data_IF_694588810594
#
_entry.id   IF_694588810594
#
_cell.length_a   1.000
_cell.length_b   1.000
_cell.length_c   1.000
_cell.angle_alpha   90.00
_cell.angle_beta   90.00
_cell.angle_gamma   90.00
#
_symmetry.space_group_name_H-M   'P 1'
#
loop_
_entity.id
_entity.type
_entity.pdbx_description
1 polymer ?
#
# COMPACT_ATOMS: atom_id res chain seq x y z
N UNK A 1 18.76 -1.85 -26.69
CA UNK A 1 17.16 -1.31 -26.56
C UNK A 1 16.60 -2.69 -25.60
N UNK A 2 16.19 -2.73 -24.53
CA UNK A 2 15.67 -3.55 -23.71
C UNK A 2 13.61 -3.17 -23.89
N UNK A 3 13.04 -4.08 -24.76
CA UNK A 3 12.02 -3.61 -24.61
C UNK A 3 11.18 -4.96 -23.65
N UNK A 4 10.68 -3.88 -22.45
CA UNK A 4 9.90 -4.25 -21.62
C UNK A 4 8.51 -4.82 -21.72
N UNK A 5 7.93 -6.41 -21.87
CA UNK A 5 7.11 -6.57 -22.51
C UNK A 5 5.95 -7.30 -21.85
N UNK A 6 4.66 -6.32 -21.64
CA UNK A 6 3.42 -6.95 -20.65
C UNK A 6 2.80 -7.42 -21.48
N UNK A 7 2.48 -8.49 -20.58
CA UNK A 7 1.34 -9.39 -21.51
C UNK A 7 0.11 -9.36 -20.35
N UNK A 8 -1.37 -9.26 -21.16
CA UNK A 8 -2.27 -8.92 -20.31
C UNK A 8 -2.96 -9.64 -20.88
N UNK A 9 -3.70 -10.47 -20.05
CA UNK A 9 -5.23 -11.55 -20.11
C UNK A 9 -6.42 -10.99 -19.28
N UNK A 10 -7.08 -10.51 -20.74
CA UNK A 10 -8.43 -9.74 -20.16
C UNK A 10 -9.21 -10.10 -19.72
N UNK A 11 -10.55 -9.83 -18.73
CA UNK A 11 -11.92 -10.57 -18.35
C UNK A 11 -11.46 -11.93 -17.96
N UNK A 12 -11.02 -12.51 -16.93
CA UNK A 12 -11.44 -13.29 -15.95
C UNK A 12 -10.13 -14.64 -16.10
N UNK A 13 -8.92 -13.62 -16.73
CA UNK A 13 -7.77 -14.82 -16.82
C UNK A 13 -6.85 -13.84 -15.71
N UNK A 14 -5.43 -14.59 -15.96
CA UNK A 14 -4.35 -14.60 -15.07
C UNK A 14 -3.89 -13.21 -15.64
N UNK A 15 -3.46 -12.12 -14.95
CA UNK A 15 -2.62 -10.66 -15.29
C UNK A 15 -0.54 -11.35 -14.48
N UNK A 16 0.02 -11.75 -15.67
CA UNK A 16 0.88 -11.99 -15.26
C UNK A 16 2.07 -11.24 -15.95
N UNK A 17 2.45 -9.74 -15.15
CA UNK A 17 3.96 -8.88 -15.57
C UNK A 17 4.97 -9.66 -14.87
N UNK A 18 5.92 -10.31 -15.40
CA UNK A 18 7.52 -9.14 -14.52
C UNK A 18 8.10 -9.99 -16.15
N UNK A 19 9.69 -9.85 -15.84
CA UNK A 19 10.33 -10.78 -16.82
C UNK A 19 11.72 -10.42 -16.15
N UNK A 20 12.52 -11.13 -15.16
CA UNK A 20 13.48 -11.42 -14.34
C UNK A 20 14.51 -12.14 -14.77
N UNK A 21 14.83 -12.78 -15.61
CA UNK A 21 15.50 -14.56 -15.72
C UNK A 21 16.23 -14.57 -14.32
N UNK A 22 16.26 -15.76 -13.74
CA UNK A 22 17.48 -16.86 -13.28
C UNK A 22 16.78 -18.60 -13.60
N UNK A 23 17.67 -19.26 -13.48
CA UNK A 23 16.76 -20.82 -13.32
C UNK A 23 16.93 -20.87 -11.76
N UNK A 24 17.53 -20.14 -11.22
CA UNK A 24 17.49 -20.48 -9.71
C UNK A 24 15.90 -20.34 -8.76
N UNK A 25 15.49 -19.88 -9.51
CA UNK A 25 14.24 -19.55 -8.76
C UNK A 25 13.57 -20.53 -8.51
N UNK A 26 13.63 -21.71 -9.82
CA UNK A 26 12.56 -23.12 -10.04
C UNK A 26 13.60 -24.25 -8.57
N UNK A 27 14.56 -24.06 -8.51
CA UNK A 27 14.91 -24.67 -7.14
C UNK A 27 14.51 -24.52 -6.03
N UNK A 28 14.48 -22.88 -5.96
CA UNK A 28 13.77 -22.55 -4.80
C UNK A 28 12.40 -22.15 -4.35
N UNK A 29 11.66 -22.65 -5.66
CA UNK A 29 9.95 -22.78 -5.10
C UNK A 29 9.95 -24.04 -4.94
N UNK A 30 10.67 -24.94 -5.57
CA UNK A 30 10.60 -26.32 -4.99
C UNK A 30 11.23 -26.99 -3.55
N UNK A 31 12.21 -26.11 -3.14
CA UNK A 31 12.47 -26.29 -2.07
C UNK A 31 11.64 -25.27 -0.95
N UNK A 32 10.84 -24.49 -0.89
CA UNK A 32 9.98 -23.73 -0.65
C UNK A 32 8.51 -24.54 -0.19
N UNK A 33 8.34 -25.43 -0.93
CA UNK A 33 7.15 -26.57 -0.91
C UNK A 33 7.66 -27.63 -0.08
N UNK A 34 8.91 -27.63 -0.04
CA UNK A 34 9.28 -29.08 1.39
C UNK A 34 9.53 -28.27 2.65
N UNK A 35 9.46 -27.34 2.72
CA UNK A 35 9.35 -26.32 4.12
C UNK A 35 8.66 -27.32 4.80
N UNK A 36 8.84 -27.54 6.40
CA UNK A 36 7.27 -27.83 7.15
C UNK A 36 6.91 -26.61 8.08
N UNK A 37 5.75 -26.44 7.91
CA UNK A 37 5.08 -25.29 8.33
C UNK A 37 5.76 -24.54 9.88
N UNK A 38 6.72 -24.02 9.98
CA UNK A 38 7.04 -23.79 11.49
C UNK A 38 8.77 -23.04 10.91
N UNK A 39 8.46 -22.06 9.80
CA UNK A 39 9.55 -21.33 9.26
C UNK A 39 8.97 -19.55 10.07
N UNK A 40 9.83 -19.32 10.69
CA UNK A 40 9.62 -17.77 11.40
C UNK A 40 8.76 -16.69 10.04
N UNK A 41 7.81 -16.57 10.54
CA UNK A 41 6.79 -15.73 9.89
C UNK A 41 7.47 -14.44 9.09
N UNK A 42 7.44 -14.07 8.08
CA UNK A 42 8.49 -12.95 7.19
C UNK A 42 7.47 -11.67 8.10
N UNK A 43 8.52 -10.64 7.41
CA UNK A 43 7.49 -9.57 7.69
C UNK A 43 7.18 -8.87 6.45
N UNK A 44 5.48 -8.26 6.61
CA UNK A 44 4.75 -7.55 5.88
C UNK A 44 4.57 -6.58 5.09
N UNK A 45 4.65 -6.19 4.42
CA UNK A 45 4.28 -4.43 3.70
C UNK A 45 3.29 -4.41 3.57
N UNK A 46 2.25 -3.66 3.53
CA UNK A 46 1.03 -3.77 3.02
C UNK A 46 0.73 -2.39 2.40
N UNK A 47 1.10 -1.89 1.39
CA UNK A 47 1.14 -0.34 1.18
C UNK A 47 -0.66 0.06 0.03
N UNK A 48 -1.10 1.04 0.78
CA UNK A 48 -2.24 1.53 0.60
C UNK A 48 -2.23 2.74 -0.13
N UNK A 49 -2.38 2.88 -1.33
CA UNK A 49 -2.06 4.14 -2.21
C UNK A 49 -3.54 4.87 -2.18
N UNK A 50 -3.99 6.30 -1.40
CA UNK A 50 -4.99 6.64 -1.60
C UNK A 50 -4.81 7.88 -2.85
N UNK A 51 -5.15 7.75 -4.15
CA UNK A 51 -4.97 8.11 -5.01
C UNK A 51 -6.21 9.16 -4.70
N UNK A 52 -5.92 10.94 -5.26
CA UNK A 52 -6.37 11.66 -5.19
C UNK A 52 -6.10 12.74 -4.44
N UNK A 53 -4.97 12.45 -3.97
CA UNK A 53 -4.35 13.68 -2.94
C UNK A 53 -5.57 13.97 -1.78
N UNK A 54 -5.32 13.04 -0.30
CA UNK A 54 -6.15 13.01 0.59
C UNK A 54 -6.29 14.20 1.37
N UNK A 55 -7.32 14.38 1.98
CA UNK A 55 -6.86 15.74 2.81
C UNK A 55 -6.49 15.95 3.97
N UNK A 56 -4.96 15.59 4.13
CA UNK A 56 -4.36 15.37 5.41
C UNK A 56 -4.87 16.13 6.69
N UNK A 57 -4.90 17.04 6.08
CA UNK A 57 -5.97 18.15 7.51
C UNK A 57 -7.05 17.85 7.70
N UNK A 58 -7.80 17.09 7.22
CA UNK A 58 -9.57 16.70 7.90
C UNK A 58 -9.15 15.00 8.10
N UNK A 59 -7.79 14.64 7.71
CA UNK A 59 -7.99 13.16 8.28
C UNK A 59 -7.43 13.21 9.43
N UNK A 60 -5.94 13.99 9.76
CA UNK A 60 -5.41 14.05 11.17
C UNK A 60 -5.69 15.33 11.34
N UNK A 61 -6.55 15.69 12.30
CA UNK A 61 -7.08 16.73 12.46
C UNK A 61 -6.31 17.75 13.36
N UNK A 62 -5.89 19.07 13.18
CA UNK A 62 -4.93 19.70 14.05
C UNK A 62 -6.14 20.84 15.06
N UNK A 63 -7.00 19.82 15.45
CA UNK A 63 -7.61 21.15 16.23
C UNK A 63 -7.23 21.94 17.19
N UNK A 64 -5.95 21.58 17.74
CA UNK A 64 -6.06 22.53 18.58
C UNK A 64 -4.86 24.14 18.08
N UNK A 65 -5.32 24.01 16.60
CA UNK A 65 -4.82 25.01 15.79
C UNK A 65 -6.31 25.79 15.89
N UNK A 66 -6.50 27.21 15.89
CA UNK A 66 -7.22 27.89 15.29
C UNK A 66 -7.38 28.82 13.68
N UNK A 67 -5.90 28.47 13.30
CA UNK A 67 -5.68 28.80 11.90
C UNK A 67 -6.49 27.48 11.43
N UNK A 68 -6.74 26.01 11.74
CA UNK A 68 -7.46 25.82 10.89
C UNK A 68 -8.61 26.02 10.75
N UNK A 69 -9.60 26.45 11.62
CA UNK A 69 -10.90 26.72 12.19
C UNK A 69 -10.86 28.27 10.87
N UNK A 70 -10.04 28.55 11.30
CA UNK A 70 -10.19 30.37 9.96
C UNK A 70 -10.07 30.05 8.73
N UNK A 71 -8.96 28.99 7.97
CA UNK A 71 -8.65 28.71 7.00
C UNK A 71 -10.16 27.97 6.17
N UNK A 72 -11.08 27.16 7.08
CA UNK A 72 -12.03 25.73 6.89
C UNK A 72 -13.23 26.42 7.66
N UNK A 73 -13.82 27.67 7.05
CA UNK A 73 -15.19 27.68 7.78
C UNK A 73 -16.34 27.00 7.76
N UNK A 74 -16.38 25.83 6.77
CA UNK A 74 -17.49 25.24 6.26
C UNK A 74 -17.54 23.82 6.02
N UNK A 75 -15.66 23.78 6.27
CA UNK A 75 -15.39 21.66 6.04
C UNK A 75 -14.54 21.49 7.29
N UNK A 76 -14.57 22.61 8.18
CA UNK A 76 -13.60 22.14 9.25
C UNK A 76 -14.34 20.80 9.74
N UNK A 77 -13.15 19.88 10.42
CA UNK A 77 -13.84 19.47 11.50
C UNK A 77 -14.34 19.43 12.73
N UNK A 78 -15.81 19.99 13.80
CA UNK A 78 -16.14 20.45 14.65
C UNK A 78 -14.67 20.25 16.00
N UNK A 79 -14.33 20.56 16.83
CA UNK A 79 -13.00 20.24 17.94
C UNK A 79 -14.05 19.23 19.02
N UNK A 80 -15.61 19.57 18.77
CA UNK A 80 -15.85 18.48 19.81
C UNK A 80 -16.41 17.16 19.05
N UNK A 81 -16.24 17.20 17.85
CA UNK A 81 -16.21 15.80 16.94
C UNK A 81 -15.28 14.94 16.77
N UNK A 82 -13.75 15.93 16.80
CA UNK A 82 -12.56 14.92 16.68
C UNK A 82 -12.40 14.00 17.67
N UNK A 83 -11.93 12.94 17.33
CA UNK A 83 -11.24 11.76 17.86
C UNK A 83 -10.01 12.58 18.45
N UNK A 84 -10.13 12.54 19.52
CA UNK A 84 -8.70 13.33 20.49
C UNK A 84 -7.40 12.52 20.26
N UNK A 85 -6.27 12.56 20.48
CA UNK A 85 -5.12 11.69 20.25
C UNK A 85 -3.99 12.35 21.13
N UNK A 86 -3.56 13.99 21.54
CA UNK A 86 -2.60 14.43 22.08
C UNK A 86 -3.05 15.58 23.03
N UNK A 87 -4.53 15.83 21.98
CA UNK A 87 -4.69 17.45 22.78
C UNK A 87 -4.59 18.33 22.08
N UNK A 88 -3.80 17.99 20.81
CA UNK A 88 -3.25 19.11 19.52
C UNK A 88 -4.05 18.67 18.52
N UNK A 89 -3.59 17.14 18.01
CA UNK A 89 -3.85 16.34 16.83
C UNK A 89 -5.66 15.55 17.38
N UNK A 90 -6.09 15.14 16.36
CA UNK A 90 -6.82 13.74 16.09
C UNK A 90 -7.38 13.34 15.39
N UNK A 91 -7.98 12.29 15.29
CA UNK A 91 -8.32 11.82 13.77
C UNK A 91 -9.98 12.25 12.97
N UNK A 92 -9.79 12.10 12.42
CA UNK A 92 -11.32 12.82 12.05
C UNK A 92 -12.55 11.60 12.61
N UNK A 93 -13.78 11.76 13.00
CA UNK A 93 -14.71 11.11 13.33
C UNK A 93 -15.10 9.84 13.12
N UNK A 94 -14.85 9.84 11.56
CA UNK A 94 -15.19 8.82 10.67
C UNK A 94 -13.77 7.52 10.73
N UNK A 95 -12.85 8.02 11.44
CA UNK A 95 -11.83 6.83 11.75
C UNK A 95 -11.79 6.47 13.13
N UNK A 96 -12.87 6.64 13.97
CA UNK A 96 -12.94 6.25 15.52
C UNK A 96 -12.60 4.63 15.89
N UNK A 97 -12.82 4.04 14.40
CA UNK A 97 -12.68 2.21 14.79
C UNK A 97 -11.20 2.09 14.54
N UNK A 98 -9.76 3.08 14.71
CA UNK A 98 -8.90 2.94 14.64
C UNK A 98 -8.12 3.77 16.19
N UNK A 99 -8.87 4.39 16.99
CA UNK A 99 -8.70 4.85 18.25
C UNK A 99 -8.33 3.49 19.33
N UNK A 100 -8.28 2.46 18.97
CA UNK A 100 -8.35 1.12 20.05
C UNK A 100 -6.85 1.15 19.76
N UNK A 101 -6.02 0.65 18.12
CA UNK A 101 -4.94 0.43 17.44
C UNK A 101 -4.19 2.13 18.40
N UNK A 102 -4.60 3.01 18.35
CA UNK A 102 -3.57 4.12 18.82
C UNK A 102 -3.73 4.07 20.10
N UNK A 103 -4.46 3.64 20.75
CA UNK A 103 -4.47 3.42 22.49
C UNK A 103 -3.27 2.31 22.70
N UNK A 104 -3.72 1.08 22.28
CA UNK A 104 -2.56 -0.08 21.98
C UNK A 104 -1.44 0.59 21.44
N UNK A 105 -0.55 1.87 21.15
CA UNK A 105 0.21 2.12 20.30
C UNK A 105 0.79 1.14 19.23
N UNK A 106 0.04 0.53 18.37
CA UNK A 106 -0.02 0.12 16.92
C UNK A 106 -0.12 0.70 15.88
N UNK A 107 -0.73 2.30 16.42
CA UNK A 107 -1.45 3.25 15.01
C UNK A 107 -0.41 4.66 15.12
N UNK A 108 0.33 4.82 14.53
CA UNK A 108 1.04 5.95 14.57
C UNK A 108 0.17 6.69 12.94
N UNK A 109 0.21 8.49 13.03
CA UNK A 109 -0.02 9.43 12.47
C UNK A 109 1.21 9.77 11.99
N UNK A 110 1.32 10.11 11.05
CA UNK A 110 2.37 10.93 10.60
C UNK A 110 2.01 12.17 9.45
N UNK A 111 2.34 13.75 9.83
CA UNK A 111 1.71 14.79 9.48
C UNK A 111 3.07 15.55 8.73
N UNK A 112 2.65 16.22 7.94
CA UNK A 112 4.00 17.05 6.68
C UNK A 112 4.99 16.74 6.37
N UNK A 113 4.02 15.45 5.71
CA UNK A 113 5.61 14.32 4.93
C UNK A 113 4.40 14.34 3.86
N UNK A 114 5.33 13.93 2.74
CA UNK A 114 5.12 13.91 1.39
C UNK A 114 6.53 14.44 0.21
N UNK A 115 6.13 14.54 -0.89
CA UNK A 115 7.01 14.48 -2.07
C UNK A 115 8.22 15.85 -1.55
N UNK A 116 9.63 16.15 -1.90
CA UNK A 116 10.40 17.19 -1.97
C UNK A 116 9.63 17.97 -3.17
N UNK A 117 9.46 17.47 -4.35
CA UNK A 117 9.12 17.80 -5.40
C UNK A 117 7.36 18.62 -5.23
N UNK A 118 7.64 20.19 -6.22
CA UNK A 118 6.23 20.62 -5.45
C UNK A 118 5.27 21.01 -6.67
N UNK A 119 5.47 19.36 -7.46
CA UNK A 119 4.10 19.29 -8.29
C UNK A 119 2.83 19.04 -7.58
N UNK A 120 1.74 19.54 -8.45
CA UNK A 120 0.39 19.63 -8.09
C UNK A 120 0.01 18.56 -9.18
N UNK A 121 0.22 17.86 -9.96
CA UNK A 121 -0.27 16.89 -11.22
C UNK A 121 -0.21 15.75 -10.95
N UNK A 122 -1.54 15.31 -10.41
CA UNK A 122 -1.72 13.39 -9.68
C UNK A 122 -0.80 13.02 -10.51
N UNK A 123 -1.02 12.67 -11.88
CA UNK A 123 0.33 12.12 -12.86
C UNK A 123 1.40 11.82 -12.60
N UNK A 124 2.45 13.13 -12.68
CA UNK A 124 3.57 13.10 -12.44
C UNK A 124 4.15 12.53 -10.50
N UNK A 125 3.01 13.57 -9.71
CA UNK A 125 3.16 13.10 -8.26
C UNK A 125 3.05 11.79 -8.10
N UNK A 126 2.36 11.14 -8.56
CA UNK A 126 1.78 9.43 -8.56
C UNK A 126 3.10 8.63 -8.85
N UNK A 127 3.83 9.02 -9.93
CA UNK A 127 4.72 8.63 -10.83
C UNK A 127 5.82 8.92 -9.40
N UNK A 128 6.05 9.52 -9.05
CA UNK A 128 7.24 10.17 -8.11
C UNK A 128 6.87 8.97 -6.79
N UNK A 129 5.50 8.82 -6.27
CA UNK A 129 5.78 8.36 -5.21
C UNK A 129 5.54 6.79 -5.11
N UNK A 130 5.36 6.42 -6.63
CA UNK A 130 5.87 4.81 -6.83
C UNK A 130 6.56 4.67 -7.40
N UNK A 131 7.65 5.59 -7.65
CA UNK A 131 8.93 5.47 -8.39
C UNK A 131 10.54 5.56 -7.19
N UNK A 132 9.69 6.40 -6.51
CA UNK A 132 10.66 7.13 -5.31
C UNK A 132 11.60 7.76 -5.74
N UNK A 133 11.56 8.61 -6.93
CA UNK A 133 12.27 9.55 -7.47
C UNK A 133 11.62 10.90 -8.04
N UNK A 134 11.31 11.86 -7.03
CA UNK A 134 11.00 13.07 -7.46
C UNK A 134 11.54 13.53 -8.31
N UNK A 135 10.71 14.42 -9.21
CA UNK A 135 11.43 15.15 -10.05
C UNK A 135 11.72 14.45 -11.42
N UNK A 136 12.21 13.10 -11.60
CA UNK A 136 12.60 12.18 -12.34
C UNK A 136 11.67 11.27 -13.09
N UNK A 137 11.37 11.26 -14.51
CA UNK A 137 10.51 11.40 -15.43
C UNK A 137 11.09 9.69 -15.76
N UNK A 138 12.36 9.56 -15.72
CA UNK A 138 13.01 8.01 -16.60
C UNK A 138 13.05 7.13 -16.16
N UNK A 139 13.18 7.44 -14.39
CA UNK A 139 13.02 5.74 -13.96
C UNK A 139 11.99 4.98 -14.07
N UNK A 140 12.72 3.55 -14.58
CA UNK A 140 12.18 3.02 -14.87
C UNK A 140 11.21 1.90 -14.09
N UNK A 141 11.23 1.68 -13.07
CA UNK A 141 11.24 0.38 -12.47
C UNK A 141 10.29 1.34 -11.05
N UNK A 142 9.35 1.04 -10.30
CA UNK A 142 9.06 1.12 -8.65
C UNK A 142 10.21 1.03 -7.53
N UNK A 143 10.49 1.70 -6.34
CA UNK A 143 11.02 1.13 -5.80
C UNK A 143 10.97 0.42 -4.60
N UNK A 144 9.43 -0.27 -4.47
CA UNK A 144 9.05 -1.63 -3.96
C UNK A 144 9.48 -2.95 -5.12
N UNK A 145 9.51 -2.73 -5.99
CA UNK A 145 10.33 -3.93 -7.05
C UNK A 145 11.60 -3.77 -6.86
N UNK A 146 12.72 -2.26 -6.82
CA UNK A 146 13.97 -2.70 -7.07
C UNK A 146 14.11 -3.23 -5.51
N UNK A 147 13.61 -2.90 -4.00
CA UNK A 147 14.02 -3.70 -3.37
C UNK A 147 13.45 -5.36 -3.04
N UNK A 148 12.72 -5.55 -3.84
CA UNK A 148 12.73 -6.88 -4.45
C UNK A 148 13.86 -7.49 -5.25
N UNK A 149 14.47 -6.62 -5.79
CA UNK A 149 15.71 -6.88 -6.89
C UNK A 149 16.78 -7.35 -6.26
N UNK A 150 16.91 -6.22 -4.88
CA UNK A 150 18.19 -6.62 -4.05
C UNK A 150 18.12 -7.26 -2.86
N UNK A 151 16.71 -7.62 -2.38
CA UNK A 151 16.53 -8.98 -1.55
C UNK A 151 16.58 -10.01 -2.17
N UNK A 152 17.44 -10.76 -2.48
CA UNK A 152 17.24 -12.26 -3.02
C UNK A 152 16.96 -13.65 -2.37
N UNK A 153 17.13 -12.86 -0.89
CA UNK A 153 16.90 -14.68 -0.47
C UNK A 153 15.21 -14.74 0.16
N UNK A 154 14.81 -14.50 -0.25
CA UNK A 154 12.63 -13.98 -0.29
C UNK A 154 12.38 -14.30 -1.51
N UNK A 155 12.90 -14.20 -2.47
CA UNK A 155 12.73 -15.05 -3.69
C UNK A 155 12.14 -16.05 -4.09
N UNK A 156 11.62 -16.90 -3.18
CA UNK A 156 11.15 -18.32 -3.44
C UNK A 156 9.33 -18.41 -3.89
N UNK A 157 8.97 -17.65 -4.04
CA UNK A 157 6.90 -17.31 -3.95
C UNK A 157 7.20 -16.27 -5.23
N UNK A 158 5.77 -16.91 -6.11
CA UNK A 158 5.20 -16.12 -7.16
C UNK A 158 4.35 -14.64 -6.76
N UNK A 159 4.22 -14.96 -5.03
CA UNK A 159 3.25 -14.24 -4.11
C UNK A 159 4.36 -13.37 -3.46
N UNK A 160 5.44 -13.18 -3.70
CA UNK A 160 6.47 -12.31 -2.91
C UNK A 160 5.25 -10.91 -2.61
N UNK A 161 5.40 -10.50 -4.01
CA UNK A 161 4.80 -8.99 -3.90
C UNK A 161 3.37 -9.01 -5.23
N UNK A 162 2.27 -8.42 -4.62
CA UNK A 162 0.96 -8.82 -4.93
C UNK A 162 0.61 -7.49 -5.14
N UNK A 163 -0.07 -7.13 -6.06
CA UNK A 163 -0.90 -5.85 -6.56
C UNK A 163 -2.09 -6.75 -6.53
N UNK A 164 -3.79 -5.65 -5.82
CA UNK A 164 -4.50 -6.24 -6.03
C UNK A 164 -5.37 -4.86 -7.11
N UNK A 165 -5.70 -5.45 -8.08
CA UNK A 165 -6.41 -4.36 -9.20
C UNK A 165 -5.96 -5.47 -10.40
N UNK A 166 -6.16 -4.93 -11.44
CA UNK A 166 -6.41 -5.26 -12.67
C UNK A 166 -5.19 -4.92 -13.56
N UNK A 167 -4.38 -4.12 -12.91
CA UNK A 167 -2.63 -3.97 -13.77
C UNK A 167 -1.73 -4.01 -12.51
N UNK A 168 -0.89 -3.88 -13.12
CA UNK A 168 0.63 -4.09 -12.24
C UNK A 168 0.89 -2.58 -11.95
N UNK A 169 0.67 -1.79 -10.35
CA UNK A 169 1.10 -0.52 -10.55
C UNK A 169 2.29 -0.57 -10.95
N UNK A 170 3.01 1.32 -11.09
CA UNK A 170 4.28 1.75 -11.01
C UNK A 170 4.91 1.02 -9.58
N UNK A 171 4.77 1.07 -8.67
CA UNK A 171 5.21 1.03 -7.27
C UNK A 171 6.35 -1.08 -7.50
N UNK A 172 5.40 -1.57 -8.43
CA UNK A 172 5.77 -3.05 -8.55
C UNK A 172 6.48 -3.59 -9.77
N UNK A 173 6.47 -1.71 -11.07
CA UNK A 173 6.84 -2.29 -12.53
C UNK A 173 8.68 -2.54 -11.90
N UNK A 174 9.10 -4.06 -12.67
CA UNK A 174 10.79 -3.57 -12.81
C UNK A 174 10.97 -5.09 -13.21
N UNK A 175 11.96 -5.68 -12.68
CA UNK A 175 12.35 -6.74 -13.10
C UNK A 175 12.43 -8.23 -12.09
N UNK A 176 11.85 -7.74 -11.07
CA UNK A 176 11.76 -8.78 -9.52
C UNK A 176 10.23 -9.01 -9.99
N UNK A 177 10.20 -10.48 -10.00
CA UNK A 177 9.09 -10.90 -9.81
C UNK A 177 7.37 -10.15 -9.56
N UNK A 178 6.08 -10.27 -9.85
CA UNK A 178 5.16 -9.53 -9.32
C UNK A 178 3.82 -9.72 -9.84
N UNK A 179 3.07 -10.27 -9.18
CA UNK A 179 1.57 -10.50 -9.87
C UNK A 179 0.49 -9.32 -9.24
N UNK A 180 -0.38 -9.26 -10.73
CA UNK A 180 -1.48 -8.32 -10.22
C UNK A 180 -2.66 -9.16 -10.03
N UNK A 181 -3.84 -9.14 -9.24
CA UNK A 181 -4.93 -10.21 -9.07
C UNK A 181 -5.70 -8.94 -8.36
N UNK A 182 -7.01 -9.20 -9.56
CA UNK A 182 -8.45 -8.12 -9.61
C UNK A 182 -9.13 -9.02 -8.65
N UNK A 183 -9.41 -10.61 -8.32
CA UNK A 183 -10.17 -11.07 -7.78
C UNK A 183 -9.27 -12.60 -7.53
N UNK A 184 -9.17 -13.03 -5.61
CA UNK A 184 -8.91 -13.95 -5.81
C UNK A 184 -9.34 -14.98 -5.99
N UNK A 185 -10.98 -15.11 -5.82
CA UNK A 185 -11.86 -16.11 -5.95
C UNK A 185 -11.96 -16.54 -7.70
N UNK A 186 -12.07 -15.55 -8.43
CA UNK A 186 -11.71 -15.71 -9.89
C UNK A 186 -10.32 -15.42 -10.40
N UNK A 187 -8.58 -16.02 -9.59
CA UNK A 187 -7.57 -16.20 -9.75
C UNK A 187 -7.44 -17.70 -10.47
N UNK A 188 -6.84 -18.09 -11.98
CA UNK A 188 -7.32 -19.03 -12.33
C UNK A 188 -8.00 -19.37 -13.74
N UNK A 189 -7.74 -20.76 -14.23
CA UNK A 189 -8.59 -21.11 -15.51
C UNK A 189 -9.51 -20.74 -15.71
N UNK A 190 -10.66 -20.15 -16.38
CA UNK A 190 -12.42 -20.19 -16.11
C UNK A 190 -12.36 -20.98 -16.87
N UNK A 191 -12.89 -22.30 -17.03
CA UNK A 191 -13.66 -23.16 -17.51
C UNK A 191 -15.18 -23.79 -16.96
N UNK A 192 -15.95 -23.51 -17.87
CA UNK A 192 -17.47 -24.04 -17.54
C UNK A 192 -17.71 -25.38 -17.17
N UNK A 193 -16.69 -25.91 -17.28
CA UNK A 193 -16.97 -27.52 -17.07
C UNK A 193 -15.80 -28.17 -16.28
N UNK A 194 -15.96 -28.63 -15.39
CA UNK A 194 -15.13 -29.02 -14.32
C UNK A 194 -14.20 -29.92 -14.95
N UNK A 195 -14.77 -31.03 -15.35
CA UNK A 195 -13.82 -31.97 -16.24
C UNK A 195 -13.40 -31.52 -17.15
N UNK A 196 -13.11 -30.39 -18.04
CA UNK A 196 -12.55 -30.10 -18.64
C UNK A 196 -11.49 -28.87 -18.39
N UNK A 197 -11.55 -28.46 -16.88
CA UNK A 197 -10.40 -27.62 -16.43
C UNK A 197 -9.32 -28.33 -16.35
N UNK A 198 -9.31 -29.69 -15.97
CA UNK A 198 -8.37 -30.29 -15.52
C UNK A 198 -7.26 -30.72 -16.85
N UNK A 199 -8.06 -30.98 -17.85
CA UNK A 199 -7.25 -31.27 -19.18
C UNK A 199 -7.13 -30.15 -19.96
N UNK A 200 -7.80 -29.20 -19.51
CA UNK A 200 -6.79 -27.78 -20.19
C UNK A 200 -5.41 -27.40 -18.80
N UNK A 201 -5.34 -27.85 -17.93
CA UNK A 201 -4.57 -27.52 -17.06
C UNK A 201 -3.56 -28.17 -17.81
N UNK A 202 -3.44 -29.75 -17.73
CA UNK A 202 -3.05 -30.61 -18.09
C UNK A 202 -2.02 -29.81 -19.43
N UNK A 203 -2.59 -29.97 -20.46
CA UNK A 203 -2.33 -29.13 -21.84
C UNK A 203 -2.06 -27.96 -21.77
N UNK A 204 -2.14 -26.83 -20.95
CA UNK A 204 -1.25 -26.02 -20.87
C UNK A 204 -0.13 -26.17 -20.01
N UNK A 205 0.04 -27.45 -19.05
CA UNK A 205 1.29 -27.70 -18.52
C UNK A 205 2.46 -28.54 -20.18
N UNK A 206 1.87 -29.24 -20.36
CA UNK A 206 2.53 -30.06 -21.62
C UNK A 206 3.05 -29.03 -22.74
N UNK A 207 2.09 -27.78 -23.14
CA UNK A 207 2.38 -26.79 -24.12
C UNK A 207 3.75 -26.15 -23.55
N UNK A 208 3.78 -25.54 -22.22
CA UNK A 208 4.98 -24.85 -20.99
C UNK A 208 6.23 -25.77 -21.01
N UNK A 209 5.97 -26.73 -20.74
CA UNK A 209 6.77 -27.75 -20.74
C UNK A 209 7.45 -27.85 -22.63
N UNK A 210 7.23 -27.72 -23.24
CA UNK A 210 7.35 -27.72 -24.74
C UNK A 210 8.07 -26.29 -24.91
N UNK A 211 8.00 -25.41 -24.56
CA UNK A 211 8.08 -24.02 -24.87
C UNK A 211 9.24 -23.78 -24.86
N UNK A 212 10.46 -24.48 -24.39
CA UNK A 212 11.83 -24.19 -23.99
C UNK A 212 11.94 -23.21 -23.21
N UNK A 213 13.58 -22.50 -23.02
CA UNK A 213 13.93 -21.67 -21.97
C UNK A 213 13.38 -20.37 -22.40
N UNK A 214 12.41 -19.64 -23.07
CA UNK A 214 12.33 -18.77 -23.50
C UNK A 214 11.47 -17.41 -22.41
N UNK A 215 11.24 -16.16 -22.21
CA UNK A 215 10.59 -15.31 -21.40
C UNK A 215 9.18 -15.86 -21.11
N UNK A 216 8.64 -16.15 -22.16
CA UNK A 216 7.14 -16.40 -22.40
C UNK A 216 7.08 -17.61 -21.04
N UNK A 217 7.25 -18.73 -21.27
CA UNK A 217 7.88 -20.22 -20.47
C UNK A 217 8.12 -19.69 -18.66
N UNK A 218 8.96 -19.03 -18.89
CA UNK A 218 8.98 -18.55 -17.50
C UNK A 218 7.70 -17.91 -16.80
N UNK A 219 7.49 -16.70 -17.06
CA UNK A 219 6.12 -16.06 -16.63
C UNK A 219 4.92 -17.31 -16.68
N UNK A 220 4.62 -17.55 -17.63
CA UNK A 220 3.56 -18.89 -17.78
C UNK A 220 3.42 -20.09 -16.76
N UNK A 221 4.72 -20.51 -16.26
CA UNK A 221 5.36 -21.62 -15.30
C UNK A 221 4.97 -20.89 -13.97
N UNK A 222 5.60 -19.43 -13.80
CA UNK A 222 5.04 -18.25 -12.40
C UNK A 222 3.55 -18.72 -12.38
N UNK A 223 2.75 -18.47 -13.15
CA UNK A 223 1.75 -18.24 -13.01
C UNK A 223 0.84 -19.35 -12.69
N UNK A 224 1.69 -20.34 -13.12
CA UNK A 224 0.98 -21.83 -13.09
C UNK A 224 0.86 -22.57 -11.53
N UNK A 225 2.45 -22.01 -11.35
CA UNK A 225 2.88 -22.21 -9.68
C UNK A 225 1.83 -21.35 -8.43
N UNK A 226 1.75 -20.14 -9.64
CA UNK A 226 0.33 -19.42 -8.35
C UNK A 226 -0.54 -20.23 -8.03
N UNK A 227 -0.92 -20.27 -9.47
CA UNK A 227 -2.34 -20.89 -9.53
C UNK A 227 -2.60 -22.49 -8.42
N UNK A 228 -1.38 -22.90 -8.54
CA UNK A 228 -1.48 -24.14 -7.67
C UNK A 228 -1.71 -24.03 -6.38
N UNK A 229 -0.83 -22.83 -5.79
CA UNK A 229 -0.56 -22.79 -4.28
C UNK A 229 -1.70 -21.93 -4.16
N UNK A 230 -2.20 -21.16 -4.57
CA UNK A 230 -3.78 -20.66 -4.26
C UNK A 230 -5.13 -21.65 -4.22
N UNK A 231 -4.78 -23.05 -5.26
CA UNK A 231 -5.50 -24.64 -4.90
C UNK A 231 -5.52 -24.89 -3.66
N UNK A 232 -4.21 -24.89 -3.13
CA UNK A 232 -4.10 -25.63 -1.78
C UNK A 232 -4.54 -24.69 -1.09
N UNK A 233 -3.85 -23.69 -0.64
CA UNK A 233 -5.08 -22.65 0.09
C UNK A 233 -6.15 -22.13 0.49
N UNK A 234 -6.98 -22.86 -0.67
CA UNK A 234 -8.50 -22.57 -1.40
C UNK A 234 -8.86 -21.82 -0.09
N UNK A 235 -8.83 -20.36 -1.17
CA UNK A 235 -9.53 -19.50 -0.47
C UNK A 235 -10.98 -19.25 -0.45
N UNK A 236 -11.58 -19.72 -1.26
CA UNK A 236 -13.08 -20.11 -1.40
C UNK A 236 -13.36 -20.78 -0.07
N UNK A 237 -13.38 -21.48 0.87
CA UNK A 237 -13.02 -21.79 2.34
C UNK A 237 -12.85 -20.70 3.44
N UNK A 238 -12.32 -19.84 2.77
CA UNK A 238 -11.74 -18.46 3.77
C UNK A 238 -12.89 -18.23 4.91
N UNK A 239 -12.98 -17.97 6.35
CA UNK A 239 -13.59 -17.08 6.77
C UNK A 239 -13.00 -16.45 7.38
N UNK A 240 -13.34 -14.75 7.77
CA UNK A 240 -12.70 -13.94 8.47
C UNK A 240 -12.94 -14.49 9.55
N UNK A 241 -11.67 -13.79 10.94
CA UNK A 241 -12.22 -13.91 12.07
C UNK A 241 -13.39 -13.51 12.37
N UNK A 242 -13.88 -14.03 14.02
CA UNK A 242 -15.25 -13.36 14.39
C UNK A 242 -15.16 -12.15 15.23
N UNK A 243 -16.18 -11.07 14.49
CA UNK A 243 -15.95 -9.36 14.80
C UNK A 243 -14.98 -8.59 13.39
N UNK A 244 -14.33 -9.76 12.72
CA UNK A 244 -14.08 -8.77 11.67
C UNK A 244 -14.51 -8.41 10.58
N UNK A 245 -15.49 -7.62 10.75
CA UNK A 245 -16.50 -7.22 9.65
C UNK A 245 -15.94 -5.63 8.45
N UNK A 246 -15.86 -6.56 7.45
CA UNK A 246 -14.90 -5.67 6.31
C UNK A 246 -16.02 -4.75 5.73
N UNK A 247 -16.01 -3.58 5.16
CA UNK A 247 -16.84 -2.75 4.66
C UNK A 247 -17.25 -3.17 3.18
N UNK A 248 -18.48 -3.54 2.84
CA UNK A 248 -18.45 -4.40 1.17
C UNK A 248 -18.12 -3.44 0.42
N UNK A 249 -17.61 -2.11 0.61
CA UNK A 249 -16.71 -1.45 -0.76
C UNK A 249 -15.26 -1.70 -1.00
N UNK A 250 -14.66 -1.43 -2.14
CA UNK A 250 -13.63 -1.84 -3.39
C UNK A 250 -12.55 -2.38 -2.00
N UNK A 251 -11.81 -1.65 -0.98
CA UNK A 251 -10.97 -1.31 0.01
C UNK A 251 -11.00 -2.72 0.64
N UNK A 252 -12.54 -2.54 1.37
CA UNK A 252 -12.57 -3.98 2.53
C UNK A 252 -12.75 -5.02 1.87
N UNK A 253 -12.90 -5.88 0.14
CA UNK A 253 -12.88 -6.82 -0.11
C UNK A 253 -11.73 -7.12 -0.70
N UNK A 254 -10.56 -5.66 -0.79
CA UNK A 254 -9.43 -5.97 -1.27
C UNK A 254 -8.11 -6.56 0.40
N UNK A 255 -8.62 -5.98 1.39
CA UNK A 255 -8.00 -5.88 2.57
C UNK A 255 -8.27 -7.28 2.72
N UNK A 256 -9.73 -8.09 2.76
CA UNK A 256 -9.94 -9.57 3.03
C UNK A 256 -9.14 -10.36 2.17
N UNK A 257 -9.04 -10.06 0.90
CA UNK A 257 -7.98 -10.86 -0.01
C UNK A 257 -6.84 -10.76 0.73
N UNK A 258 -6.57 -9.96 1.01
CA UNK A 258 -4.69 -9.71 1.62
C UNK A 258 -4.69 -10.43 2.83
N UNK A 259 -5.61 -10.56 3.27
CA UNK A 259 -5.71 -11.11 4.88
C UNK A 259 -5.71 -13.08 4.31
N UNK A 260 -6.48 -13.43 3.39
CA UNK A 260 -6.55 -14.27 3.53
C UNK A 260 -5.15 -15.24 2.35
N UNK A 261 -4.52 -14.22 1.43
CA UNK A 261 -3.07 -14.42 1.09
C UNK A 261 -2.32 -14.79 2.34
N UNK A 262 -1.90 -13.71 3.68
CA UNK A 262 -1.15 -13.80 4.80
C UNK A 262 -1.48 -15.18 5.93
N UNK A 263 -3.06 -15.45 5.85
CA UNK A 263 -3.37 -16.31 6.23
C UNK A 263 -3.15 -17.77 5.90
N UNK A 264 -3.00 -17.99 4.46
CA UNK A 264 -2.38 -18.83 3.77
C UNK A 264 -1.07 -19.21 3.83
N UNK A 265 -0.25 -18.40 3.94
CA UNK A 265 0.94 -18.48 4.12
C UNK A 265 1.67 -18.46 3.21
N UNK A 266 1.67 -18.54 1.82
CA UNK A 266 1.99 -18.43 0.67
C UNK A 266 3.52 -17.47 -0.18
N UNK A 267 3.50 -16.96 1.20
CA UNK A 267 4.79 -16.43 1.24
C UNK A 267 4.86 -14.79 0.84
N UNK A 268 4.03 -13.78 1.02
CA UNK A 268 3.40 -13.06 0.62
C UNK A 268 4.52 -12.06 1.93
N UNK A 269 5.28 -11.31 1.10
CA UNK A 269 6.01 -10.18 1.63
C UNK A 269 5.55 -8.57 1.91
N UNK A 270 5.24 -8.43 0.35
CA UNK A 270 4.50 -6.65 -0.26
C UNK A 270 3.07 -7.54 -0.67
N UNK A 271 2.26 -6.52 -0.24
CA UNK A 271 0.94 -5.81 -1.02
C UNK A 271 0.80 -4.87 -1.65
N UNK A 272 -0.26 -4.37 -2.23
CA UNK A 272 -0.23 -3.13 -2.95
C UNK A 272 -1.41 -3.19 -3.34
N UNK A 273 -2.15 -2.09 -2.20
CA UNK A 273 -3.68 -2.01 -3.31
C UNK A 273 -3.72 -0.53 -3.45
N UNK A 274 -4.81 0.27 -4.58
CA UNK A 274 -5.30 1.28 -4.76
C UNK A 274 -6.51 1.65 -4.06
N UNK A 275 -6.57 2.77 -3.48
CA UNK A 275 -7.77 3.31 -2.74
C UNK A 275 -8.19 4.69 -3.33
N UNK A 276 -9.08 4.76 -4.24
CA UNK A 276 -9.51 6.11 -5.07
C UNK A 276 -10.65 7.17 -4.32
N UNK A 277 -10.75 8.07 -5.16
CA UNK A 277 -11.55 9.05 -5.09
C UNK A 277 -11.27 10.41 -3.08
N UNK A 278 -10.47 10.32 -3.61
CA UNK A 278 -9.96 11.42 -2.69
C UNK A 278 -9.79 12.80 -3.28
N UNK A 279 -9.72 13.50 -4.22
CA UNK A 279 -10.03 14.17 -4.77
C UNK A 279 -10.94 14.97 -4.76
N UNK A 280 -11.07 15.91 -3.53
CA UNK A 280 -12.48 16.47 -3.52
C UNK A 280 -12.04 18.04 -3.37
N UNK A 281 -12.79 18.64 -4.41
CA UNK A 281 -12.98 19.66 -4.92
C UNK A 281 -13.97 20.35 -4.71
N UNK A 282 -15.24 19.68 -4.52
CA UNK A 282 -16.56 20.06 -4.72
C UNK A 282 -17.18 19.22 -3.41
N UNK A 283 -18.09 20.14 -2.46
CA UNK A 283 -18.64 19.35 -1.20
C UNK A 283 -17.91 18.39 -0.58
N UNK A 284 -16.80 18.43 -0.38
CA UNK A 284 -15.95 17.56 0.29
C UNK A 284 -16.90 17.61 1.95
N UNK A 285 -17.47 17.57 2.52
CA UNK A 285 -17.76 17.63 3.33
C UNK A 285 -16.35 18.04 4.89
N UNK A 286 -17.26 17.91 6.18
CA UNK A 286 -16.57 18.25 7.38
C UNK A 286 -16.74 16.81 7.80
N UNK A 287 -17.56 16.50 9.01
CA UNK A 287 -17.81 15.06 9.75
C UNK A 287 -18.66 14.41 8.88
N UNK A 288 -19.45 14.51 8.37
CA UNK A 288 -19.94 14.23 7.10
C UNK A 288 -19.87 14.48 5.75
N UNK A 289 -20.18 13.67 4.44
CA UNK A 289 -20.14 14.48 3.26
C UNK A 289 -18.75 13.33 2.31
N UNK A 290 -18.29 13.46 1.35
CA UNK A 290 -17.07 12.40 0.47
C UNK A 290 -16.36 12.31 1.13
N UNK A 291 -15.54 13.06 1.52
CA UNK A 291 -13.85 12.51 2.61
C UNK A 291 -14.49 11.69 3.71
N UNK A 292 -15.77 12.20 4.60
CA UNK A 292 -16.51 11.38 5.94
C UNK A 292 -16.65 10.08 5.71
N UNK A 293 -16.94 9.67 4.30
CA UNK A 293 -17.44 8.45 3.70
C UNK A 293 -16.09 7.57 3.06
N UNK A 294 -15.05 7.98 2.43
CA UNK A 294 -14.36 7.15 2.20
C UNK A 294 -13.11 7.33 4.00
N UNK A 295 -13.23 8.15 4.10
CA UNK A 295 -12.79 7.96 5.93
C UNK A 295 -13.16 6.64 6.42
N UNK A 296 -14.13 6.65 6.56
CA UNK A 296 -15.21 5.33 6.72
C UNK A 296 -14.85 4.18 6.51
N UNK A 297 -14.85 4.01 5.34
CA UNK A 297 -14.55 2.81 4.46
C UNK A 297 -13.23 2.88 4.98
N UNK A 298 -12.12 3.15 4.85
CA UNK A 298 -10.96 3.12 5.54
C UNK A 298 -10.65 2.71 7.19
N UNK A 299 -11.47 3.29 7.86
CA UNK A 299 -11.31 2.96 9.17
C UNK A 299 -11.75 1.66 9.64
N UNK A 300 -13.41 1.32 9.24
CA UNK A 300 -13.56 -0.03 9.08
C UNK A 300 -13.09 -1.10 8.49
N UNK A 301 -12.48 -0.80 7.39
CA UNK A 301 -11.79 -2.25 6.73
C UNK A 301 -10.28 -2.17 7.64
N UNK A 302 -9.67 -1.37 7.86
CA UNK A 302 -8.12 -1.42 8.33
C UNK A 302 -8.51 -2.08 9.85
N UNK A 303 -9.95 -1.46 10.22
CA UNK A 303 -10.45 -2.39 12.10
C UNK A 303 -10.25 -3.98 11.70
N UNK A 304 -11.12 -4.06 11.12
CA UNK A 304 -11.89 -5.30 10.77
C UNK A 304 -10.37 -6.56 9.80
N UNK A 305 -9.46 -5.32 9.34
CA UNK A 305 -8.10 -6.19 8.85
C UNK A 305 -7.02 -6.98 10.25
N UNK A 306 -7.09 -5.60 11.07
CA UNK A 306 -6.32 -6.06 12.42
C UNK A 306 -7.17 -6.99 13.12
N UNK A 307 -8.40 -7.27 13.27
CA UNK A 307 -8.79 -7.97 13.87
C UNK A 307 -9.00 -9.08 13.36
N UNK A 308 -8.72 -9.54 11.84
CA UNK A 308 -8.83 -10.57 10.99
C UNK A 308 -6.96 -11.42 11.17
N UNK A 309 -6.64 -10.67 11.06
CA UNK A 309 -5.37 -11.29 11.05
C UNK A 309 -4.57 -11.49 12.76
N UNK A 310 -5.13 -10.59 13.63
CA UNK A 310 -4.86 -10.88 15.16
C UNK A 310 -3.41 -11.02 15.66
N UNK A 311 -3.01 -12.11 16.33
CA UNK A 311 -1.38 -12.15 16.33
C UNK A 311 -0.36 -11.98 15.25
N UNK A 312 -0.83 -12.51 13.82
CA UNK A 312 0.03 -12.55 12.56
C UNK A 312 0.47 -10.78 12.76
N UNK A 313 -0.51 -9.37 12.89
CA UNK A 313 0.06 -8.33 12.92
C UNK A 313 0.75 -7.99 13.38
N UNK A 314 1.45 -9.33 14.32
CA UNK A 314 3.08 -8.87 14.88
C UNK A 314 3.99 -8.50 13.86
N UNK A 315 3.84 -8.78 12.52
CA UNK A 315 4.70 -9.11 11.73
C UNK A 315 4.51 -8.48 10.51
N UNK A 316 3.49 -7.40 10.39
CA UNK A 316 2.50 -6.60 9.45
C UNK A 316 2.58 -5.03 9.86
N UNK A 317 3.08 -4.74 8.42
CA UNK A 317 3.38 -2.89 8.62
C UNK A 317 2.07 -2.83 7.71
N UNK A 318 1.31 -2.12 7.79
CA UNK A 318 -0.02 -1.38 7.36
C UNK A 318 0.36 0.28 6.87
N UNK A 319 1.11 0.75 5.30
CA UNK A 319 1.05 2.41 4.92
C UNK A 319 0.46 2.74 4.34
N UNK A 320 -0.39 4.27 4.79
CA UNK A 320 -1.28 4.53 4.22
C UNK A 320 -0.18 5.46 2.93
N UNK A 321 -0.71 5.87 2.42
CA UNK A 321 0.16 6.75 1.12
C UNK A 321 -0.56 7.67 0.28
N UNK A 322 0.06 8.98 -0.20
CA UNK A 322 -0.58 9.92 -1.18
C UNK A 322 0.14 10.79 -2.21
N UNK A 323 -0.34 10.82 -2.99
CA UNK A 323 0.56 11.60 -3.88
C UNK A 323 1.36 13.17 -3.91
N UNK A 324 0.11 14.02 -2.79
CA UNK A 324 0.34 14.83 -2.20
C UNK A 324 -1.06 15.58 -1.18
N UNK A 325 -0.70 16.71 -0.71
CA UNK A 325 -2.08 17.06 0.18
C UNK A 325 -3.15 18.26 -0.46
N UNK A 326 -3.71 18.55 0.58
CA UNK A 326 -4.88 19.92 0.25
C UNK A 326 -4.29 20.91 0.46
N UNK A 327 -4.77 21.89 0.34
CA UNK A 327 -4.27 23.61 0.33
C UNK A 327 -5.20 23.35 1.75
N UNK A 328 -4.34 24.16 2.80
CA UNK A 328 -4.72 24.71 3.98
C UNK A 328 -6.37 25.35 3.77
N UNK A 329 -6.44 26.03 3.17
CA UNK A 329 -7.94 27.40 2.90
C UNK A 329 -8.38 26.30 2.30
N UNK A 330 -9.66 26.17 2.57
CA UNK A 330 -11.21 25.56 1.38
C UNK A 330 -11.00 26.65 0.59
N UNK A 331 -11.74 25.87 -0.71
CA UNK A 331 -11.84 26.50 -1.88
C UNK A 331 -13.65 27.31 -1.56
N UNK A 332 -14.02 27.64 -3.04
CA UNK A 332 -15.34 28.36 -3.41
C UNK A 332 -16.17 27.58 -3.08
N UNK A 333 -15.69 26.10 -3.25
CA UNK A 333 -17.30 25.08 -3.87
C UNK A 333 -16.94 23.85 -1.90
N UNK A 334 -17.14 24.33 -1.22
CA UNK A 334 -16.81 23.69 -0.47
C UNK A 334 -15.50 22.52 -0.42
N UNK A 335 -14.66 22.67 -0.80
CA UNK A 335 -13.83 21.76 -1.09
C UNK A 335 -12.30 22.16 -1.08
N UNK A 336 -11.45 21.56 -1.65
CA UNK A 336 -10.30 22.09 -1.10
C UNK A 336 -9.05 21.25 -2.70
N UNK A 337 -8.48 22.51 -2.88
CA UNK A 337 -7.50 22.37 -4.07
C UNK A 337 -6.05 21.49 -4.00
N UNK A 338 -5.06 21.12 -4.92
CA UNK A 338 -4.09 20.45 -4.57
C UNK A 338 -3.40 21.05 -3.81
N UNK A 339 -2.44 20.65 -2.50
CA UNK A 339 -1.44 21.05 -2.12
C UNK A 339 -0.24 20.51 -2.01
N UNK A 340 0.41 20.41 -0.83
CA UNK A 340 2.13 19.92 -1.26
C UNK A 340 2.30 18.65 -0.10
N UNK A 341 2.40 19.17 1.67
CA UNK A 341 2.42 18.35 2.11
C UNK A 341 1.45 17.30 2.60
N UNK A 342 1.19 16.14 3.10
CA UNK A 342 -0.08 15.12 3.31
C UNK A 342 -0.07 14.70 4.70
N UNK A 343 -0.77 13.84 5.19
CA UNK A 343 -0.65 12.59 6.02
C UNK A 343 -0.75 10.96 5.70
N UNK A 344 -0.25 10.58 6.71
CA UNK A 344 -0.10 9.19 6.27
C UNK A 344 0.03 8.87 7.55
N UNK A 345 -0.70 7.17 8.12
CA UNK A 345 -1.02 6.26 8.93
C UNK A 345 -0.10 5.24 8.23
N UNK A 346 0.70 4.77 9.58
CA UNK A 346 1.08 3.44 9.87
C UNK A 346 0.79 2.63 10.41
N UNK A 347 0.40 1.42 10.42
CA UNK A 347 -0.68 0.52 11.49
C UNK A 347 0.21 -1.01 11.06
N UNK A 348 0.33 -1.66 12.79
CA UNK A 348 0.75 -3.15 12.87
C UNK A 348 1.34 -3.35 13.78
N UNK A 349 1.79 -4.62 14.58
CA UNK A 349 2.57 -5.02 15.50
C UNK A 349 4.13 -4.18 15.73
N UNK A 350 4.59 -4.05 14.17
CA UNK A 350 6.13 -3.48 14.62
C UNK A 350 6.02 -1.89 14.82
N UNK A 351 4.97 -1.26 14.18
CA UNK A 351 4.65 0.25 14.26
C UNK A 351 5.09 0.64 16.26
N UNK A 352 5.39 1.79 16.04
CA UNK A 352 5.91 2.57 17.54
C UNK A 352 4.87 3.54 17.17
N UNK A 353 3.37 3.38 17.55
CA UNK A 353 2.31 3.93 17.50
C UNK A 353 2.13 4.84 18.95
N UNK A 354 0.71 5.20 18.94
CA UNK A 354 0.47 6.39 19.86
C UNK A 354 1.22 7.64 19.38
N UNK A 355 1.77 8.09 19.06
CA UNK A 355 2.34 9.37 18.80
C UNK A 355 1.82 10.01 17.74
N UNK A 356 1.80 11.03 17.36
CA UNK A 356 2.09 11.72 15.64
C UNK A 356 3.26 11.77 15.33
N UNK A 357 4.08 11.86 14.30
CA UNK A 357 5.15 12.05 13.88
C UNK A 357 5.17 12.93 12.99
N UNK A 358 7.02 13.07 12.90
CA UNK A 358 6.96 14.22 11.88
C UNK A 358 6.97 15.48 12.14
N UNK A 359 8.03 16.70 11.91
CA UNK A 359 7.93 17.98 12.52
C UNK A 359 6.94 18.82 12.11
N UNK A 360 5.71 19.00 13.10
CA UNK A 360 4.76 19.82 12.42
C UNK A 360 5.05 21.07 12.40
N UNK A 361 5.03 22.16 10.79
CA UNK A 361 5.20 23.46 10.55
C UNK A 361 4.23 24.35 11.12
N UNK A 362 2.83 24.17 11.73
CA UNK A 362 1.71 24.67 11.87
C UNK A 362 1.25 25.69 10.48
N UNK A 363 0.04 26.12 10.78
CA UNK A 363 -0.85 26.68 9.88
C UNK A 363 -0.79 28.25 9.60
N UNK A 364 0.67 28.81 10.42
CA UNK A 364 0.77 30.33 10.26
C UNK A 364 1.51 30.81 8.84
N UNK A 365 0.59 31.63 8.25
CA UNK A 365 1.56 31.94 6.39
C UNK A 365 3.21 32.14 6.24
N UNK A 366 3.54 32.47 7.43
CA UNK A 366 5.29 32.31 7.13
C UNK A 366 5.69 31.06 7.28
N UNK A 367 5.26 30.01 7.88
CA UNK A 367 4.79 28.37 7.66
C UNK A 367 4.92 27.65 6.68
N UNK A 368 3.92 28.58 5.61
CA UNK A 368 3.26 27.69 4.75
C UNK A 368 4.07 27.43 3.52
N UNK A 369 4.08 26.37 3.05
CA UNK A 369 4.47 26.61 1.33
C UNK A 369 4.12 27.48 0.60
N UNK A 370 4.91 28.41 -0.39
CA UNK A 370 4.16 28.89 -1.33
C UNK A 370 3.35 30.11 -0.69
N UNK A 371 2.90 30.33 0.59
CA UNK A 371 2.04 31.06 1.24
C UNK A 371 0.44 29.70 1.36
N UNK A 372 0.82 28.66 1.13
CA UNK A 372 -0.50 28.65 0.92
C UNK A 372 -0.80 27.17 1.29
N UNK A 373 0.09 25.93 1.30
CA UNK A 373 -0.08 24.81 1.51
C UNK A 373 0.74 24.53 2.69
N UNK A 374 0.47 23.19 3.48
CA UNK A 374 1.50 22.89 4.40
C UNK A 374 2.61 22.51 3.72
N UNK A 375 3.45 23.13 4.71
CA UNK A 375 5.24 22.69 4.02
C UNK A 375 5.22 20.98 4.65
N UNK A 376 6.08 20.64 3.20
CA UNK A 376 6.47 19.18 3.53
C UNK A 376 7.97 19.88 4.56
N UNK A 377 8.26 18.64 5.61
CA UNK A 377 9.00 18.74 6.67
C UNK A 377 9.71 17.43 6.74
N UNK A 378 9.37 16.70 6.00
CA UNK A 378 9.60 15.02 6.11
C UNK A 378 9.27 14.28 4.81
N UNK A 379 10.48 14.46 4.17
CA UNK A 379 10.53 13.29 2.64
C UNK A 379 9.82 12.06 3.02
N UNK A 380 9.20 12.02 2.20
CA UNK A 380 8.25 10.36 2.44
C UNK A 380 9.38 9.06 2.49
N UNK A 381 10.41 9.32 1.34
CA UNK A 381 11.49 8.08 1.17
C UNK A 381 12.17 8.05 2.66
N UNK A 382 12.54 9.13 3.44
CA UNK A 382 13.03 8.54 5.13
C UNK A 382 11.83 7.85 5.72
N UNK A 383 10.37 7.88 5.41
CA UNK A 383 9.40 6.93 6.46
C UNK A 383 9.88 5.55 5.77
N UNK A 384 9.47 5.46 4.44
CA UNK A 384 9.35 4.01 3.28
C UNK A 384 10.94 3.59 3.71
N UNK A 385 12.29 4.36 3.68
CA UNK A 385 13.74 3.73 3.73
C UNK A 385 14.10 2.77 5.56
N UNK A 386 12.95 3.79 6.56
CA UNK A 386 12.80 3.07 7.53
C UNK A 386 12.07 2.05 7.68
N UNK A 387 10.64 1.97 7.16
CA UNK A 387 10.54 0.90 7.11
C UNK A 387 10.69 -0.44 6.48
N UNK A 388 11.40 -0.27 5.05
CA UNK A 388 12.48 -1.10 4.26
C UNK A 388 13.55 -1.40 5.54
N UNK A 389 13.97 -0.54 6.05
CA UNK A 389 15.37 -1.18 6.86
C UNK A 389 15.04 -2.06 8.30
N UNK A 390 14.00 -1.35 9.18
CA UNK A 390 13.82 -1.86 10.12
C UNK A 390 12.80 -2.64 10.25
N UNK A 391 11.95 -2.81 9.13
CA UNK A 391 10.56 -4.22 9.10
C UNK A 391 11.05 -5.01 8.21
N UNK A 392 11.60 -4.42 7.02
CA UNK A 392 12.15 -5.59 5.89
C UNK A 392 13.37 -6.13 5.64
N UNK A 393 14.38 -5.62 6.82
CA UNK A 393 15.90 -5.89 6.69
C UNK A 393 16.49 -5.56 5.43
N UNK A 394 16.43 -4.36 4.64
CA UNK A 394 16.86 -3.70 3.82
C UNK A 394 18.46 -3.33 3.83
N UNK A 395 19.19 -3.59 3.45
CA UNK A 395 20.28 -2.77 3.72
C UNK A 395 20.84 -1.80 2.91
N UNK A 396 20.65 -1.95 1.78
CA UNK A 396 20.79 -0.90 0.79
C UNK A 396 19.93 -0.04 0.28
N UNK A 397 19.61 0.90 0.95
CA UNK A 397 18.66 1.72 0.52
C UNK A 397 18.89 2.73 -0.55
N UNK A 398 20.09 3.05 -0.94
CA UNK A 398 20.62 3.70 -1.78
C UNK A 398 19.78 2.75 -3.37
N UNK A 399 20.14 1.88 -3.30
CA UNK A 399 19.83 1.17 -4.84
C UNK A 399 18.51 1.61 -4.52
N UNK A 400 17.50 1.12 -3.89
CA UNK A 400 16.20 1.56 -3.44
C UNK A 400 15.77 2.81 -4.05
N UNK A 401 16.58 3.98 -3.64
CA UNK A 401 15.90 5.17 -3.80
C UNK A 401 16.97 5.78 -4.56
N UNK A 402 17.56 5.64 -6.26
CA UNK A 402 18.11 6.30 -6.80
C UNK A 402 18.80 7.66 -6.42
N UNK A 403 19.67 8.50 -6.05
CA UNK A 403 19.90 9.81 -5.86
C UNK A 403 19.38 10.16 -4.57
N UNK A 404 18.96 9.53 -3.98
CA UNK A 404 18.67 9.28 -2.61
C UNK A 404 19.07 8.61 -1.47
N UNK A 405 19.69 8.63 -0.49
CA UNK A 405 19.63 7.88 0.81
C UNK A 405 19.39 7.76 1.92
N UNK A 406 18.06 6.87 2.45
CA UNK A 406 17.56 7.78 3.63
C UNK A 406 18.55 7.24 4.81
N UNK A 407 18.20 7.94 5.93
CA UNK A 407 19.35 7.29 6.34
C UNK A 407 19.00 7.36 8.13
N UNK A 408 19.40 6.81 8.95
CA UNK A 408 18.82 6.75 9.98
C UNK A 408 18.61 7.95 11.12
N UNK A 409 19.48 8.71 10.99
CA UNK A 409 19.15 10.40 11.63
C UNK A 409 18.74 10.93 10.94
N UNK A 410 17.46 10.66 10.40
CA UNK A 410 16.58 11.24 9.51
C UNK A 410 15.39 10.25 9.53
N UNK A 411 15.28 9.03 10.23
CA UNK A 411 14.01 8.18 10.56
C UNK A 411 13.16 8.51 11.55
N UNK A 412 11.90 8.42 11.43
CA UNK A 412 11.15 8.98 12.16
C UNK A 412 10.99 8.37 13.89
N UNK A 413 11.37 7.29 13.37
CA UNK A 413 11.16 6.25 14.83
C UNK A 413 9.56 5.52 14.50
N UNK A 414 9.22 5.25 13.40
CA UNK A 414 8.12 4.90 13.28
C UNK A 414 7.61 3.60 12.95
N UNK A 415 8.89 2.70 13.26
CA UNK A 415 9.50 1.85 13.30
C UNK A 415 10.34 0.69 14.53
N UNK A 416 9.70 -0.13 15.58
CA UNK A 416 10.30 -0.58 16.72
C UNK A 416 11.59 -0.96 16.07
N UNK A 417 12.57 -0.40 16.96
CA UNK A 417 14.00 -1.04 16.83
C UNK A 417 14.41 -2.26 17.46
#
# INVERSE_FOLDING_TARGET
MTISRRVFVKAGGLALVSVGLEPLFLERAAYALRRPFAAPRRPILVCLFQRGAVDGLNMIVPHGEAAYYQERPRIAVPANAVVDLDGHFGLHPSLAPLKELWDNKSLAAIHAIGSPDGTRSHFDAQDYMESGTPGVKSTGDGWVNRYCQHDREHADTPFRAVAFGPQLPRILAGSAPSLAIDDLQAFGLRVPQEAARDRLTRAFEELYDGAGTGLLASSSREGFEAVQMLKRADPTQYRPADGADYPPGRLGKTLLQIAQLIKADVGLEIAFADCSGWDTHVNQGSSDGQLAARLRELGLALAAFNRDLGDRMRNVVVLTMSEFGRTIRENGNSGTDHGHATAMLALGGPVNGGRVLGRWPGLGIEQRFEGRDVAVTTDFRDLFGEILARHLGSTDLAMVFPGYTPSPTRFLGAIRG
#
